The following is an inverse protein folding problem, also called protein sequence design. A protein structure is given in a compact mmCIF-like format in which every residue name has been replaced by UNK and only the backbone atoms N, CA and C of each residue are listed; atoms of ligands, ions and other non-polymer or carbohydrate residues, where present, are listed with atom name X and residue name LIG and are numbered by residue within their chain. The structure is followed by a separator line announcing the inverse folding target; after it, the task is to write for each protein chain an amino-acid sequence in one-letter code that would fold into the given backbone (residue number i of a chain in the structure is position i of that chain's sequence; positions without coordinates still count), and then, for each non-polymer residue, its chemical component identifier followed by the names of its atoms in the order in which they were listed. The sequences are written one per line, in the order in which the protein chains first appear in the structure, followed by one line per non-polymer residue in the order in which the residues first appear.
data_IF_554403212487
#
_entry.id   IF_554403212487
#
_cell.length_a   1.000
_cell.length_b   1.000
_cell.length_c   1.000
_cell.angle_alpha   90.00
_cell.angle_beta   90.00
_cell.angle_gamma   90.00
#
_symmetry.space_group_name_H-M   'P 1'
#
loop_
_entity.id
_entity.type
_entity.pdbx_description
1 polymer ?
#
# COMPACT_ATOMS: atom_id res chain seq x y z
N UNK A 1 13.23 -20.49 -1.00
CA UNK A 1 13.53 -19.08 -0.66
C UNK A 1 13.22 -17.68 -1.37
N UNK A 2 11.76 -17.66 -1.36
CA UNK A 2 11.74 -16.31 -1.42
C UNK A 2 11.36 -15.32 -0.38
N UNK A 3 12.60 -14.38 -0.36
CA UNK A 3 12.02 -13.18 0.00
C UNK A 3 10.67 -12.97 0.05
N UNK A 4 10.42 -12.45 1.44
CA UNK A 4 8.86 -11.57 1.17
C UNK A 4 8.98 -10.28 0.50
N UNK A 5 7.94 -10.45 -1.06
CA UNK A 5 7.78 -9.18 -1.00
C UNK A 5 7.02 -8.37 -0.68
N UNK A 6 7.95 -7.68 0.15
CA UNK A 6 7.20 -6.15 0.53
C UNK A 6 6.36 -5.69 -0.47
N UNK A 7 5.62 -5.28 -0.45
CA UNK A 7 4.25 -4.09 -1.38
C UNK A 7 5.01 -3.35 -1.48
N UNK A 8 5.54 -2.70 -0.24
CA UNK A 8 6.45 -1.25 -0.48
C UNK A 8 7.57 -0.91 -1.80
N UNK A 9 8.53 -2.39 -2.03
CA UNK A 9 9.43 -2.41 -2.44
C UNK A 9 9.27 -2.73 -3.93
N UNK A 10 8.58 -2.77 -4.50
CA UNK A 10 7.94 -3.51 -5.71
C UNK A 10 7.01 -2.20 -6.23
N UNK A 11 6.22 -1.27 -5.18
CA UNK A 11 5.67 -0.57 -5.96
C UNK A 11 6.63 0.54 -6.43
N UNK A 12 7.77 1.31 -5.73
CA UNK A 12 8.93 1.95 -6.45
C UNK A 12 9.32 1.39 -7.47
N UNK A 13 10.19 -0.05 -7.08
CA UNK A 13 10.77 -0.36 -8.64
C UNK A 13 9.60 -0.29 -9.87
N UNK A 14 8.45 -0.55 -9.78
CA UNK A 14 8.06 -0.63 -10.86
C UNK A 14 6.93 1.02 -11.33
N UNK A 15 7.04 1.55 -10.09
CA UNK A 15 7.18 2.71 -10.51
C UNK A 15 8.32 3.86 -10.98
N UNK A 16 9.58 3.43 -10.73
CA UNK A 16 10.44 3.50 -11.48
C UNK A 16 10.83 3.18 -13.19
N UNK A 17 10.59 1.93 -13.15
CA UNK A 17 10.21 1.45 -14.46
C UNK A 17 9.35 2.25 -15.04
N UNK A 18 8.31 2.51 -14.76
CA UNK A 18 7.55 2.97 -15.63
C UNK A 18 8.00 4.52 -15.97
N UNK A 19 8.61 5.36 -15.50
CA UNK A 19 8.62 7.10 -14.84
C UNK A 19 10.31 6.90 -16.35
N UNK A 20 11.18 5.70 -15.96
CA UNK A 20 11.97 5.46 -17.16
C UNK A 20 11.73 5.63 -18.55
N UNK A 21 10.33 4.84 -18.64
CA UNK A 21 10.09 4.81 -20.45
C UNK A 21 9.21 5.66 -20.73
N UNK A 22 8.50 6.72 -19.96
CA UNK A 22 7.81 8.18 -20.29
C UNK A 22 8.67 9.15 -20.00
N UNK A 23 9.90 9.36 -19.39
CA UNK A 23 10.33 10.68 -18.73
C UNK A 23 11.91 9.95 -18.80
N UNK A 24 12.78 9.20 -20.12
CA UNK A 24 14.42 8.69 -20.11
C UNK A 24 15.26 9.67 -19.73
N UNK A 25 14.96 10.91 -19.70
CA UNK A 25 15.80 11.92 -19.88
C UNK A 25 16.21 12.07 -18.23
N UNK A 26 15.47 11.94 -17.06
CA UNK A 26 15.44 11.75 -15.63
C UNK A 26 16.28 10.68 -15.58
N UNK A 27 17.15 10.60 -14.37
CA UNK A 27 17.77 9.20 -13.59
C UNK A 27 16.91 8.94 -12.79
N UNK A 28 16.29 7.76 -12.37
CA UNK A 28 15.30 7.42 -11.34
C UNK A 28 16.89 6.66 -10.28
N UNK A 29 16.91 6.95 -9.05
CA UNK A 29 17.26 6.51 -7.93
C UNK A 29 16.54 5.68 -6.76
N UNK A 30 16.27 4.46 -7.01
CA UNK A 30 15.27 3.55 -5.61
C UNK A 30 17.01 3.41 -4.49
N UNK A 31 16.17 3.80 -3.47
CA UNK A 31 16.25 3.74 -1.71
C UNK A 31 18.23 4.50 -1.91
N UNK A 32 18.21 5.37 -2.09
CA UNK A 32 19.33 6.30 -2.50
C UNK A 32 19.69 6.39 -0.57
N UNK A 33 21.21 6.21 -0.58
CA UNK A 33 21.34 6.12 -0.10
C UNK A 33 22.54 7.52 1.21
N UNK A 34 22.33 8.40 0.06
CA UNK A 34 22.47 9.60 -0.12
C UNK A 34 22.07 10.40 -0.55
N UNK A 35 21.29 11.80 -0.24
CA UNK A 35 20.45 12.56 -1.02
C UNK A 35 20.97 14.32 -1.70
N UNK A 36 22.13 14.44 -1.26
CA UNK A 36 22.58 15.78 -1.37
C UNK A 36 22.69 16.02 -2.72
N UNK A 37 22.96 14.89 -3.83
CA UNK A 37 22.63 14.91 -5.32
C UNK A 37 21.37 14.53 -5.93
N UNK A 38 20.15 14.64 -5.44
CA UNK A 38 18.91 14.73 -5.88
C UNK A 38 18.35 15.92 -6.48
N UNK A 39 18.02 16.22 -7.31
CA UNK A 39 16.96 17.26 -7.50
C UNK A 39 15.61 17.25 -7.38
N UNK A 40 15.00 16.00 -6.88
CA UNK A 40 13.60 16.04 -6.06
C UNK A 40 13.65 14.50 -5.54
N UNK A 41 12.77 14.43 -4.40
CA UNK A 41 12.92 13.52 -3.39
C UNK A 41 11.42 13.03 -3.49
N UNK A 42 11.22 12.00 -3.65
CA UNK A 42 9.95 10.85 -3.45
C UNK A 42 9.51 10.02 -2.69
N UNK A 43 8.92 10.38 -1.47
CA UNK A 43 8.40 9.70 -0.40
C UNK A 43 7.51 9.34 0.35
N UNK A 44 7.17 8.04 0.68
CA UNK A 44 6.47 7.09 1.03
C UNK A 44 6.06 7.08 2.47
N UNK A 45 7.12 7.57 3.14
CA UNK A 45 7.30 7.48 4.81
C UNK A 45 6.84 8.67 5.63
N UNK A 46 6.26 8.53 6.64
CA UNK A 46 5.54 9.09 7.52
C UNK A 46 6.55 10.54 7.68
N UNK A 47 7.97 10.81 7.35
CA UNK A 47 9.42 11.28 7.62
C UNK A 47 10.19 11.72 6.36
N UNK A 48 10.74 12.54 6.28
CA UNK A 48 11.68 13.44 5.43
C UNK A 48 13.15 12.85 5.82
N UNK A 49 13.81 12.74 4.85
CA UNK A 49 15.21 13.03 5.18
C UNK A 49 15.68 14.28 5.55
N UNK A 50 16.67 14.12 6.39
CA UNK A 50 17.19 15.96 6.64
C UNK A 50 17.16 16.86 5.65
N UNK A 51 18.06 16.54 4.90
CA UNK A 51 18.29 17.01 3.59
C UNK A 51 17.00 17.89 3.32
N UNK A 52 16.13 16.59 2.45
CA UNK A 52 14.48 17.95 1.98
C UNK A 52 14.22 18.44 3.14
N UNK A 53 14.36 17.92 4.68
CA UNK A 53 13.54 19.02 5.76
C UNK A 53 14.40 20.30 5.93
N UNK A 54 15.52 20.51 5.52
CA UNK A 54 16.54 21.81 5.36
C UNK A 54 16.23 22.42 4.18
N UNK A 55 15.02 21.89 3.19
CA UNK A 55 14.13 22.35 2.07
C UNK A 55 15.39 22.46 1.04
N UNK A 56 16.55 21.76 1.09
CA UNK A 56 17.82 21.92 0.09
C UNK A 56 17.11 20.96 -1.13
N UNK A 57 15.92 20.28 -1.27
CA UNK A 57 15.70 19.09 -2.28
C UNK A 57 14.15 19.88 -1.93
N UNK A 58 13.33 19.56 -3.16
CA UNK A 58 12.27 19.74 -3.42
C UNK A 58 11.41 18.25 -2.62
N UNK A 59 10.21 18.01 -2.78
CA UNK A 59 9.59 16.24 -2.32
C UNK A 59 8.35 16.20 -2.54
N UNK A 60 7.96 15.44 -3.08
CA UNK A 60 6.66 14.83 -3.40
C UNK A 60 6.76 13.35 -2.30
N UNK A 61 5.28 13.60 -2.22
CA UNK A 61 4.99 12.28 -0.59
C UNK A 61 3.66 12.16 -1.42
N UNK A 62 3.96 10.38 -1.30
CA UNK A 62 2.98 9.46 -1.67
C UNK A 62 2.40 9.14 -0.26
N UNK A 63 1.01 9.33 -0.57
CA UNK A 63 0.44 8.60 1.30
C UNK A 63 -0.91 7.29 0.76
N UNK A 64 -0.64 6.34 0.57
CA UNK A 64 -1.02 5.38 0.06
C UNK A 64 -2.44 4.94 1.07
N UNK A 65 -2.38 4.91 2.29
CA UNK A 65 -3.15 4.64 3.56
C UNK A 65 -3.32 5.90 4.42
N UNK A 66 -4.03 5.93 5.58
CA UNK A 66 -3.95 7.08 7.05
C UNK A 66 -4.85 6.10 7.88
N UNK A 67 -4.31 4.48 7.55
CA UNK A 67 -4.72 3.75 8.91
C UNK A 67 -4.63 4.41 10.30
N UNK A 68 -3.87 4.65 10.83
CA UNK A 68 -3.29 4.99 11.76
C UNK A 68 -4.65 6.30 12.77
N UNK A 69 -5.25 6.96 11.11
CA UNK A 69 -6.67 7.91 11.60
C UNK A 69 -7.59 7.11 11.26
N UNK A 70 -7.92 5.94 10.71
CA UNK A 70 -9.18 5.21 10.50
C UNK A 70 -9.22 4.08 11.45
N UNK A 71 -8.50 3.89 11.91
CA UNK A 71 -8.32 2.09 13.23
C UNK A 71 -7.73 2.56 14.02
N UNK A 72 -7.83 3.66 14.91
CA UNK A 72 -6.85 4.06 16.13
C UNK A 72 -7.04 3.46 17.32
N UNK A 73 -7.66 2.28 17.43
CA UNK A 73 -7.59 1.40 18.32
C UNK A 73 -6.58 0.66 17.75
N UNK A 74 -6.10 0.24 16.86
CA UNK A 74 -4.85 -0.63 16.48
C UNK A 74 -3.58 0.13 16.68
N UNK A 75 -3.44 1.18 17.09
CA UNK A 75 -2.20 1.71 17.83
C UNK A 75 -2.58 2.55 18.84
N UNK A 76 -0.98 2.63 19.75
CA UNK A 76 -1.06 3.43 20.72
C UNK A 76 -1.18 4.57 20.96
N UNK A 77 -1.89 5.25 21.92
CA UNK A 77 -2.05 7.08 21.86
C UNK A 77 -0.65 7.80 21.49
N UNK A 78 0.37 7.18 21.99
CA UNK A 78 1.75 7.94 21.19
C UNK A 78 2.24 7.28 20.14
N UNK A 79 2.03 6.33 20.01
CA UNK A 79 2.04 6.01 17.98
C UNK A 79 1.57 7.00 17.21
N UNK A 80 0.15 7.16 17.36
CA UNK A 80 -0.91 8.05 16.57
C UNK A 80 -0.47 9.45 16.98
N UNK A 81 0.36 10.04 17.60
CA UNK A 81 0.52 10.97 17.88
C UNK A 81 2.18 11.50 17.29
N UNK A 82 2.55 10.84 17.38
CA UNK A 82 4.20 10.62 16.95
C UNK A 82 3.58 10.74 14.79
N UNK A 83 2.82 9.52 14.51
CA UNK A 83 3.06 9.50 13.63
C UNK A 83 1.77 11.07 12.63
N UNK A 84 0.78 11.47 13.25
CA UNK A 84 0.23 12.85 13.08
C UNK A 84 0.86 13.79 12.99
N UNK A 85 1.79 13.84 14.10
CA UNK A 85 3.10 15.18 13.77
C UNK A 85 4.10 15.20 12.59
N UNK A 86 4.62 13.74 12.81
CA UNK A 86 5.05 13.20 11.60
C UNK A 86 5.01 13.81 9.95
N UNK A 87 3.88 13.26 10.20
CA UNK A 87 3.05 13.06 8.43
C UNK A 87 2.51 14.86 8.31
N UNK A 88 2.17 15.04 9.12
CA UNK A 88 1.53 16.83 8.62
C UNK A 88 2.98 17.78 8.88
N UNK A 89 4.13 17.41 9.68
CA UNK A 89 5.42 18.21 8.84
C UNK A 89 5.80 17.62 7.78
N UNK A 90 6.07 16.45 7.37
CA UNK A 90 6.04 16.09 5.87
C UNK A 90 5.27 16.51 4.77
N UNK A 91 4.32 16.64 4.85
CA UNK A 91 3.24 16.65 3.63
C UNK A 91 3.20 18.45 3.48
N UNK A 92 3.36 19.47 4.56
CA UNK A 92 3.02 20.38 4.43
C UNK A 92 4.32 20.82 3.88
N UNK A 93 5.57 20.42 4.15
CA UNK A 93 7.10 20.79 3.06
C UNK A 93 7.08 20.20 2.13
N UNK A 94 6.53 18.78 1.33
CA UNK A 94 6.16 18.65 0.27
C UNK A 94 5.28 19.69 -0.64
N UNK A 95 5.78 19.43 -1.72
CA UNK A 95 5.87 20.38 -3.48
C UNK A 95 3.97 19.85 -3.35
N UNK A 96 4.01 18.79 -3.84
CA UNK A 96 2.69 17.94 -4.07
C UNK A 96 2.81 16.73 -3.01
N UNK A 97 1.05 15.86 -2.87
CA UNK A 97 1.03 15.24 -2.57
C UNK A 97 0.47 14.49 -3.10
N UNK A 98 0.81 12.94 -3.24
CA UNK A 98 0.09 11.67 -4.21
C UNK A 98 -0.67 11.26 -3.33
N UNK A 99 -2.12 10.64 -3.66
CA UNK A 99 -2.75 10.17 -2.78
C UNK A 99 -3.65 8.61 -3.89
N UNK A 100 -4.31 7.87 -3.32
CA UNK A 100 -4.46 6.65 -4.36
C UNK A 100 -6.49 6.48 -4.42
N UNK A 101 -7.01 7.36 -3.55
CA UNK A 101 -8.24 7.39 -3.98
C UNK A 101 -8.92 9.42 -3.45
N UNK A 102 -9.89 9.47 -3.65
CA UNK A 102 -10.73 11.23 -3.60
C UNK A 102 -10.95 10.64 -2.12
N UNK A 103 -11.43 9.86 -1.43
CA UNK A 103 -11.63 9.40 0.07
C UNK A 103 -10.41 10.37 0.76
N UNK A 104 -9.38 9.87 0.48
CA UNK A 104 -8.16 9.46 1.17
C UNK A 104 -7.95 10.96 0.77
N UNK A 105 -7.82 11.81 -0.26
CA UNK A 105 -7.55 13.25 -0.59
C UNK A 105 -8.59 14.41 0.62
N UNK A 106 -9.88 13.84 0.32
CA UNK A 106 -10.73 14.06 1.61
C UNK A 106 -10.10 14.04 3.16
N UNK A 107 -9.71 13.11 3.30
CA UNK A 107 -9.00 12.75 5.06
C UNK A 107 -7.70 13.50 4.85
N UNK A 108 -6.83 13.88 3.82
CA UNK A 108 -5.56 14.44 4.06
C UNK A 108 -6.00 15.94 4.19
N UNK A 109 -7.52 16.47 3.11
CA UNK A 109 -7.52 17.92 3.68
C UNK A 109 -8.40 18.39 5.17
N UNK A 110 -8.91 17.38 4.98
CA UNK A 110 -9.46 17.45 6.32
C UNK A 110 -9.63 17.89 7.99
N UNK A 111 -8.47 16.31 7.81
CA UNK A 111 -7.77 15.23 8.90
C UNK A 111 -6.53 16.23 9.09
N UNK A 112 -5.64 16.12 8.01
CA UNK A 112 -4.28 16.81 8.51
C UNK A 112 -4.04 18.29 8.04
N UNK A 113 -5.30 19.04 7.42
CA UNK A 113 -5.21 20.37 7.30
C UNK A 113 -4.41 20.67 5.87
N UNK A 114 -4.30 19.44 5.35
CA UNK A 114 -3.30 19.71 3.88
C UNK A 114 -4.17 20.70 3.34
N UNK A 115 -3.15 21.52 1.84
CA UNK A 115 -3.53 22.18 1.14
C UNK A 115 -4.43 20.90 -0.08
N UNK A 116 -5.74 21.27 -0.52
CA UNK A 116 -6.56 20.42 -1.28
C UNK A 116 -5.58 20.70 -3.38
N UNK A 117 -5.04 22.24 -3.09
CA UNK A 117 -4.34 22.54 -4.20
C UNK A 117 -3.23 21.66 -4.21
N UNK A 118 -2.66 21.33 -3.51
CA UNK A 118 -1.33 20.07 -3.27
C UNK A 118 -1.09 18.80 -3.24
N UNK A 119 -2.64 18.38 -3.75
CA UNK A 119 -3.03 16.72 -3.17
C UNK A 119 -3.82 16.59 -4.62
N UNK A 120 -3.03 15.51 -5.75
CA UNK A 120 -3.28 14.40 -6.58
C UNK A 120 -3.59 13.09 -6.53
N UNK A 121 -4.51 12.97 -6.94
CA UNK A 121 -5.59 11.66 -6.86
C UNK A 121 -5.28 10.60 -8.03
N UNK A 122 -3.75 9.75 -7.52
CA UNK A 122 -3.38 8.96 -8.60
C UNK A 122 -3.95 7.46 -8.41
N UNK A 123 -4.71 6.79 -8.80
CA UNK A 123 -4.67 5.24 -8.75
C UNK A 123 -3.80 4.44 -9.15
N UNK A 124 -3.09 3.81 -7.69
CA UNK A 124 -1.74 2.89 -8.12
C UNK A 124 -2.45 2.23 -10.08
N UNK A 125 -1.13 1.85 -10.49
CA UNK A 125 -0.91 1.56 -11.82
C UNK A 125 -1.47 -0.01 -11.08
N UNK A 126 -2.20 -0.93 -11.80
CA UNK A 126 -2.50 -1.98 -11.76
C UNK A 126 -1.04 -3.10 -12.52
N UNK A 127 -0.38 -4.09 -11.16
CA UNK A 127 0.19 -4.86 -11.92
C UNK A 127 -0.14 -5.47 -13.64
N UNK A 128 0.92 -5.37 -14.35
CA UNK A 128 0.24 -6.04 -15.54
C UNK A 128 -0.25 -7.27 -15.39
N UNK A 129 -1.63 -7.40 -15.51
CA UNK A 129 -2.39 -8.58 -15.19
C UNK A 129 -2.06 -9.46 -16.42
N UNK A 130 -1.88 -10.65 -16.93
CA UNK A 130 -1.54 -11.43 -18.16
C UNK A 130 -2.49 -11.13 -18.74
N UNK A 131 -2.45 -10.41 -20.28
CA UNK A 131 -3.06 -10.78 -21.13
C UNK A 131 -3.87 -11.99 -21.77
N UNK A 132 -3.25 -13.14 -21.87
CA UNK A 132 -4.02 -14.70 -21.74
C UNK A 132 -4.70 -14.89 -20.45
N UNK A 133 -6.13 -15.58 -20.40
CA UNK A 133 -6.01 -16.33 -19.00
C UNK A 133 -5.24 -17.33 -19.26
N UNK A 134 -4.77 -17.85 -18.08
CA UNK A 134 -4.29 -19.06 -17.75
C UNK A 134 -4.36 -20.28 -18.24
N UNK A 135 -3.76 -21.19 -18.73
CA UNK A 135 -4.01 -22.58 -19.34
C UNK A 135 -5.02 -23.71 -17.93
N UNK A 136 -5.62 -24.32 -18.68
CA UNK A 136 -6.67 -25.32 -18.20
C UNK A 136 -5.78 -26.30 -17.19
N UNK A 137 -4.58 -26.69 -17.59
CA UNK A 137 -3.96 -27.50 -16.63
C UNK A 137 -3.08 -26.68 -16.22
N UNK A 138 -2.75 -25.66 -16.02
CA UNK A 138 -2.09 -24.94 -15.03
C UNK A 138 -2.89 -24.58 -13.65
N UNK A 139 -4.70 -24.47 -14.01
CA UNK A 139 -5.65 -23.56 -12.90
C UNK A 139 -5.62 -25.48 -12.25
N UNK A 140 -5.72 -26.42 -12.88
CA UNK A 140 -5.77 -27.69 -12.53
C UNK A 140 -4.42 -27.89 -11.40
N UNK A 141 -3.48 -27.37 -11.93
CA UNK A 141 -2.05 -28.16 -11.11
C UNK A 141 -2.18 -26.88 -9.98
N UNK A 142 -2.88 -25.77 -9.80
CA UNK A 142 -3.06 -25.62 -8.93
C UNK A 142 -4.01 -25.51 -7.71
N UNK A 143 -5.20 -25.77 -8.30
CA UNK A 143 -5.75 -26.58 -7.41
C UNK A 143 -5.52 -27.90 -6.54
N UNK A 144 -4.72 -28.59 -7.36
CA UNK A 144 -4.35 -29.58 -6.65
C UNK A 144 -3.23 -29.83 -5.54
N UNK A 145 -2.41 -28.67 -6.02
CA UNK A 145 -1.67 -28.06 -5.32
C UNK A 145 -1.82 -27.53 -3.90
N UNK A 146 -2.65 -26.63 -3.97
CA UNK A 146 -3.04 -26.05 -2.62
C UNK A 146 -4.78 -26.60 -2.23
N UNK A 147 -5.12 -27.31 -2.34
CA UNK A 147 -6.08 -28.50 -2.05
C UNK A 147 -7.40 -27.23 -2.15
N UNK A 148 -7.75 -26.86 -3.28
CA UNK A 148 -9.01 -25.81 -3.36
C UNK A 148 -9.87 -26.28 -3.39
N UNK A 149 -11.05 -25.87 -2.71
CA UNK A 149 -12.25 -26.64 -2.40
C UNK A 149 -13.11 -25.80 -4.45
N UNK A 150 -13.89 -26.70 -4.39
CA UNK A 150 -14.55 -26.32 -5.96
C UNK A 150 -15.37 -24.75 -6.52
N UNK A 151 -16.05 -24.37 -4.87
CA UNK A 151 -16.35 -23.17 -4.73
C UNK A 151 -15.80 -22.55 -3.88
N UNK A 152 -15.24 -21.68 -3.56
CA UNK A 152 -14.81 -20.86 -2.67
C UNK A 152 -14.81 -19.62 -2.74
N UNK A 153 -14.68 -18.50 -1.59
CA UNK A 153 -14.54 -16.97 -1.43
C UNK A 153 -12.69 -16.71 -1.53
N UNK A 154 -12.49 -16.22 -2.16
CA UNK A 154 -11.15 -15.24 -2.39
C UNK A 154 -10.84 -14.17 -1.58
N UNK A 155 -10.13 -14.53 -0.66
CA UNK A 155 -9.71 -13.30 0.14
C UNK A 155 -8.34 -13.15 -0.17
N UNK A 156 -7.71 -11.89 -0.88
CA UNK A 156 -6.54 -11.10 -1.16
C UNK A 156 -5.77 -10.43 -0.02
N UNK A 157 -4.65 -10.46 0.51
CA UNK A 157 -4.10 -9.93 1.36
C UNK A 157 -3.87 -10.20 2.65
N UNK A 158 -2.65 -9.85 3.42
CA UNK A 158 -2.29 -9.74 4.75
C UNK A 158 -3.40 -10.11 6.10
N UNK A 159 -3.47 -11.23 6.33
CA UNK A 159 -4.50 -11.31 7.76
C UNK A 159 -4.06 -10.24 8.77
N UNK A 160 -4.63 -9.38 9.03
CA UNK A 160 -4.54 -8.47 10.06
C UNK A 160 -6.22 -8.10 9.99
N UNK A 161 -6.42 -7.65 11.58
CA UNK A 161 -8.20 -6.87 12.11
C UNK A 161 -8.22 -6.13 10.89
N UNK A 162 -7.77 -5.02 10.37
CA UNK A 162 -8.66 -3.82 9.53
C UNK A 162 -9.20 -4.62 8.43
N UNK A 163 -8.40 -5.55 7.74
CA UNK A 163 -9.25 -6.72 6.70
C UNK A 163 -10.61 -7.24 7.18
N UNK A 164 -10.78 -7.09 8.39
CA UNK A 164 -12.54 -8.05 8.43
C UNK A 164 -12.10 -9.47 8.01
N UNK A 165 -11.87 -10.31 8.61
CA UNK A 165 -12.04 -11.57 7.76
C UNK A 165 -12.98 -12.46 8.48
N UNK A 166 -12.98 -11.61 9.88
CA UNK A 166 -13.99 -12.30 10.45
C UNK A 166 -15.65 -12.35 10.32
N UNK A 167 -15.65 -10.83 9.14
CA UNK A 167 -16.90 -11.09 8.95
C UNK A 167 -17.44 -11.58 7.83
N UNK A 168 -16.37 -12.30 7.29
CA UNK A 168 -16.61 -13.27 6.01
C UNK A 168 -16.48 -14.47 7.04
N UNK A 169 -16.13 -15.21 7.57
CA UNK A 169 -16.40 -16.33 8.29
C UNK A 169 -17.72 -16.94 8.68
N UNK A 170 -17.97 -14.98 9.59
CA UNK A 170 -19.72 -15.11 10.46
C UNK A 170 -20.79 -14.86 8.60
N UNK A 171 -20.01 -14.60 7.77
CA UNK A 171 -21.08 -14.86 6.86
C UNK A 171 -21.11 -16.21 6.12
N UNK A 172 -19.78 -16.73 5.93
CA UNK A 172 -19.71 -18.15 5.68
C UNK A 172 -20.27 -18.96 6.74
N UNK A 173 -20.36 -18.78 7.76
CA UNK A 173 -21.68 -19.82 8.65
C UNK A 173 -22.99 -19.77 8.41
N UNK A 174 -23.66 -18.84 7.54
CA UNK A 174 -24.54 -18.61 7.09
C UNK A 174 -25.03 -19.23 6.25
N UNK A 175 -23.76 -19.63 4.70
CA UNK A 175 -24.10 -20.29 3.90
C UNK A 175 -23.90 -21.91 3.78
N UNK A 176 -24.97 -22.26 2.82
CA UNK A 176 -24.38 -23.74 2.29
C UNK A 176 -23.50 -24.17 2.57
N UNK A 177 -23.41 -25.44 3.18
CA UNK A 177 -21.62 -26.17 3.58
C UNK A 177 -20.42 -26.25 2.45
N UNK A 178 -20.80 -26.06 1.11
CA UNK A 178 -20.44 -26.06 0.13
C UNK A 178 -19.07 -24.89 -0.73
N UNK A 179 -19.18 -23.96 0.04
CA UNK A 179 -18.51 -22.67 -0.35
C UNK A 179 -17.49 -22.76 0.98
N UNK A 180 -16.02 -23.22 0.80
CA UNK A 180 -14.66 -22.87 1.50
C UNK A 180 -14.64 -20.98 1.19
N UNK A 181 -13.37 -20.85 2.52
CA UNK A 181 -12.61 -19.83 2.09
C UNK A 181 -11.39 -20.15 2.07
N UNK A 182 -10.53 -19.05 1.04
CA UNK A 182 -9.52 -19.56 0.69
C UNK A 182 -8.89 -17.87 1.25
N UNK A 183 -7.44 -18.09 1.70
CA UNK A 183 -6.94 -16.69 2.08
C UNK A 183 -5.68 -16.78 1.00
N UNK A 184 -5.29 -15.81 0.70
CA UNK A 184 -4.10 -15.79 -0.19
C UNK A 184 -3.51 -14.35 0.09
N UNK A 185 -2.33 -14.71 1.31
CA UNK A 185 -1.74 -13.46 1.58
C UNK A 185 -0.78 -13.65 2.65
N UNK A 186 0.20 -12.90 3.54
CA UNK A 186 0.77 -12.94 4.69
C UNK A 186 0.29 -13.52 5.93
N UNK A 187 0.36 -14.52 6.84
CA UNK A 187 0.10 -14.97 8.32
C UNK A 187 0.21 -13.90 9.03
N UNK A 188 0.07 -13.62 9.86
CA UNK A 188 0.18 -12.64 11.04
C UNK A 188 -0.02 -13.78 12.47
N UNK A 189 0.29 -12.95 13.55
CA UNK A 189 -0.32 -13.50 14.57
C UNK A 189 -1.56 -13.44 14.70
N UNK A 190 -2.48 -12.45 14.30
CA UNK A 190 -3.98 -12.58 13.84
C UNK A 190 -4.47 -13.83 13.31
N UNK A 191 -3.87 -14.74 12.64
CA UNK A 191 -4.53 -15.60 11.50
C UNK A 191 -4.36 -16.96 12.59
N UNK A 192 -3.81 -16.86 13.83
CA UNK A 192 -4.28 -17.61 14.76
C UNK A 192 -5.15 -18.18 15.91
N UNK A 193 -5.63 -16.50 15.57
CA UNK A 193 -7.22 -16.36 16.70
C UNK A 193 -8.14 -16.77 15.44
N UNK A 194 -8.17 -16.18 13.92
CA UNK A 194 -9.41 -17.09 12.86
C UNK A 194 -9.42 -18.01 12.81
#
# INVERSE_FOLDING_TARGET
DTAPVTLRGNYFQHLAGVLENYAPEHEYVVDAKRYGHLDLYHGFRSSLPLSVHLGRIPAVMTVPNLDFLRYPHLYTFSERLIALRLYRRALRQARRVITVSTPAREELSQRLRIDPAKIEVMMPLAARMPQEPPLQAELEHTRRKYGLPEMFILMIGTVEPHHNHEAVLDALALLDSRVGVVVCGRRTVYSDFL
#
